data_IF_355275791776
#
_entry.id   IF_355275791776
#
_cell.length_a   1.000
_cell.length_b   1.000
_cell.length_c   1.000
_cell.angle_alpha   90.00
_cell.angle_beta   90.00
_cell.angle_gamma   90.00
#
_symmetry.space_group_name_H-M   'P 1'
#
loop_
_entity.id
_entity.type
_entity.pdbx_description
1 polymer ?
#
# COMPACT_ATOMS: atom_id res chain seq x y z
N UNK A 1 -27.50 19.28 7.34
CA UNK A 1 -26.62 19.64 6.58
C UNK A 1 -25.53 18.80 5.45
N UNK A 2 -25.18 18.89 4.18
CA UNK A 2 -24.82 17.93 3.48
C UNK A 2 -23.23 17.67 3.38
N UNK A 3 -22.62 16.42 4.17
CA UNK A 3 -21.50 16.25 4.56
C UNK A 3 -20.78 16.24 3.53
N UNK A 4 -20.44 16.85 2.86
CA UNK A 4 -18.88 16.82 1.86
C UNK A 4 -17.57 16.42 2.67
N UNK A 5 -17.76 15.00 2.41
CA UNK A 5 -16.70 14.49 3.10
C UNK A 5 -15.27 14.76 2.62
N UNK A 6 -14.73 16.05 2.43
CA UNK A 6 -13.32 16.34 2.09
C UNK A 6 -12.32 16.48 2.93
N UNK A 7 -12.26 16.68 3.76
CA UNK A 7 -11.69 16.52 4.81
C UNK A 7 -11.09 15.31 5.87
N UNK A 8 -11.21 14.07 4.92
CA UNK A 8 -10.74 12.64 5.78
C UNK A 8 -9.58 12.27 5.02
N UNK A 9 -8.21 12.10 6.01
CA UNK A 9 -7.24 11.50 5.59
C UNK A 9 -7.46 9.97 4.83
N UNK A 10 -7.58 9.27 3.52
CA UNK A 10 -7.61 7.87 3.46
C UNK A 10 -6.46 7.16 3.03
N UNK A 11 -6.51 6.20 3.86
CA UNK A 11 -5.32 4.98 3.90
C UNK A 11 -5.93 4.11 3.09
N UNK A 12 -4.73 3.49 2.01
CA UNK A 12 -5.10 2.09 1.56
C UNK A 12 -3.73 0.78 2.28
N UNK A 13 -4.10 -0.47 2.04
CA UNK A 13 -3.22 -1.04 2.92
C UNK A 13 -3.28 -2.15 1.77
N UNK A 14 -2.14 -2.19 1.10
CA UNK A 14 -1.86 -3.24 0.17
C UNK A 14 -1.04 -4.44 0.96
N UNK A 15 -1.52 -5.76 0.79
CA UNK A 15 -0.74 -6.56 1.20
C UNK A 15 -0.88 -7.29 0.13
N UNK A 16 0.53 -8.35 -0.03
CA UNK A 16 0.59 -9.71 -1.14
C UNK A 16 2.09 -10.17 -0.76
N UNK A 17 2.12 -11.41 -1.45
CA UNK A 17 2.93 -12.58 -1.39
C UNK A 17 4.07 -11.96 -3.04
N UNK A 18 3.43 -10.85 -3.35
CA UNK A 18 4.57 -10.26 -4.45
C UNK A 18 4.53 -11.47 -5.95
N UNK A 19 4.00 -11.85 -5.88
CA UNK A 19 3.28 -12.42 -7.28
C UNK A 19 2.41 -12.03 -8.39
N UNK A 20 2.87 -11.25 -8.94
CA UNK A 20 1.74 -10.30 -9.62
C UNK A 20 1.82 -11.07 -11.04
N UNK A 21 1.22 -12.24 -10.89
CA UNK A 21 1.00 -12.83 -11.63
C UNK A 21 -0.35 -12.92 -12.79
N UNK A 22 -1.25 -12.09 -12.30
CA UNK A 22 -2.18 -11.65 -13.31
C UNK A 22 -2.53 -10.47 -13.77
N UNK A 23 -2.58 -10.03 -15.49
CA UNK A 23 -2.25 -9.40 -16.51
C UNK A 23 -3.95 -8.49 -16.44
N UNK A 24 -4.61 -7.89 -16.31
CA UNK A 24 -6.03 -6.99 -16.46
C UNK A 24 -5.97 -7.09 -17.78
N UNK A 25 -5.12 -6.40 -18.47
CA UNK A 25 -5.22 -6.40 -19.97
C UNK A 25 -3.58 -6.61 -20.41
N UNK A 26 -3.33 -7.69 -21.53
CA UNK A 26 -2.25 -8.43 -21.74
C UNK A 26 -1.30 -7.32 -23.07
N UNK A 27 -2.14 -6.08 -23.55
CA UNK A 27 -1.34 -5.04 -24.32
C UNK A 27 -0.80 -3.96 -23.39
N UNK A 28 -1.27 -4.06 -22.23
CA UNK A 28 -1.19 -2.65 -21.42
C UNK A 28 0.08 -2.79 -20.24
N UNK A 29 1.04 -4.01 -20.87
CA UNK A 29 2.55 -4.47 -20.55
C UNK A 29 2.19 -5.34 -18.94
N UNK A 30 3.37 -5.68 -18.38
CA UNK A 30 3.03 -6.29 -17.17
C UNK A 30 2.80 -6.52 -16.03
N UNK A 31 2.16 -7.47 -15.59
CA UNK A 31 1.52 -7.16 -14.03
C UNK A 31 2.14 -6.51 -13.11
N UNK A 32 3.46 -5.99 -13.24
CA UNK A 32 4.33 -5.41 -12.36
C UNK A 32 4.09 -3.76 -12.80
N UNK A 33 4.13 -3.69 -14.20
CA UNK A 33 4.24 -2.30 -14.53
C UNK A 33 2.35 -1.75 -14.39
N UNK A 34 1.35 -2.93 -14.33
CA UNK A 34 0.00 -2.75 -13.83
C UNK A 34 -0.25 -1.93 -12.77
N UNK A 35 0.46 -2.36 -11.95
CA UNK A 35 0.34 -2.68 -10.50
C UNK A 35 0.96 -1.15 -9.95
N UNK A 36 2.12 -0.93 -10.14
CA UNK A 36 2.93 0.62 -10.03
C UNK A 36 1.95 1.90 -10.73
N UNK A 37 1.23 1.45 -12.09
CA UNK A 37 0.28 2.47 -12.52
C UNK A 37 -0.88 2.90 -11.82
N UNK A 38 -1.57 1.49 -10.70
CA UNK A 38 -2.31 1.48 -10.25
C UNK A 38 -2.19 2.32 -8.89
N UNK A 39 -1.10 1.91 -8.76
CA UNK A 39 -0.57 2.69 -7.13
C UNK A 39 -0.37 4.44 -7.44
N UNK A 40 0.50 4.50 -8.71
CA UNK A 40 0.99 5.95 -8.65
C UNK A 40 -1.01 6.56 -8.61
N UNK A 41 -1.55 6.25 -9.75
CA UNK A 41 -2.81 7.10 -9.66
C UNK A 41 -3.71 6.79 -8.07
N UNK A 42 -3.80 6.10 -7.24
CA UNK A 42 -4.23 6.03 -6.00
C UNK A 42 -2.85 7.47 -4.94
N UNK A 43 -2.33 7.07 -5.13
CA UNK A 43 -1.12 8.19 -4.60
C UNK A 43 -2.00 9.21 -4.84
N UNK A 44 -1.79 9.55 -6.62
CA UNK A 44 -2.12 11.25 -7.09
C UNK A 44 -3.91 11.74 -6.41
N UNK A 45 -4.49 10.80 -5.93
CA UNK A 45 -5.87 11.19 -4.96
C UNK A 45 -5.51 11.67 -3.86
N UNK A 46 -4.56 11.76 -3.09
CA UNK A 46 -4.08 12.09 -1.69
C UNK A 46 -4.49 10.67 -0.65
N UNK A 47 -4.45 9.41 -1.43
CA UNK A 47 -4.66 8.03 -0.94
C UNK A 47 -3.39 7.73 -0.14
N UNK A 48 -3.00 7.53 1.56
CA UNK A 48 -1.93 6.89 1.74
C UNK A 48 -1.64 5.89 1.36
N UNK A 49 -0.61 5.13 0.90
CA UNK A 49 -0.33 3.72 0.77
C UNK A 49 0.60 3.38 1.55
N UNK A 50 -0.14 2.63 2.61
CA UNK A 50 0.78 1.18 3.40
C UNK A 50 0.95 0.06 2.62
N UNK A 51 2.35 -0.49 2.06
CA UNK A 51 2.51 -1.48 1.75
C UNK A 51 3.17 -2.83 2.45
N UNK A 52 2.56 -3.93 2.63
CA UNK A 52 2.99 -5.15 3.48
C UNK A 52 3.83 -6.27 2.03
N UNK A 53 4.65 -6.47 2.37
CA UNK A 53 5.36 -7.82 1.25
C UNK A 53 5.65 -8.46 2.24
N UNK A 54 4.86 -9.61 2.57
CA UNK A 54 4.57 -10.86 3.07
C UNK A 54 4.60 -12.02 2.61
N UNK A 55 6.46 -13.00 2.45
CA UNK A 55 6.64 -14.01 1.89
C UNK A 55 6.86 -13.37 0.50
N UNK A 56 7.29 -12.47 0.46
CA UNK A 56 7.45 -11.59 -1.47
C UNK A 56 9.09 -11.87 -1.93
N UNK A 57 8.97 -12.81 -2.79
CA UNK A 57 9.99 -12.53 -3.63
C UNK A 57 10.81 -10.97 -4.02
N UNK A 58 11.80 -10.94 -4.42
CA UNK A 58 12.60 -9.31 -4.88
C UNK A 58 11.86 -8.61 -5.76
N UNK A 59 11.85 -9.16 -6.90
CA UNK A 59 10.55 -8.69 -7.81
C UNK A 59 9.77 -7.77 -7.17
N UNK A 60 8.86 -8.92 -6.38
CA UNK A 60 7.32 -8.29 -5.89
C UNK A 60 7.65 -7.10 -4.36
N UNK A 61 8.77 -7.46 -3.88
CA UNK A 61 9.45 -6.29 -2.88
C UNK A 61 9.69 -5.26 -3.74
N UNK A 62 10.41 -4.81 -4.51
CA UNK A 62 10.88 -3.53 -5.37
C UNK A 62 9.18 -2.90 -5.45
N UNK A 63 8.05 -3.79 -5.86
CA UNK A 63 6.96 -3.18 -6.64
C UNK A 63 6.16 -2.40 -5.61
N UNK A 64 6.05 -3.09 -4.20
CA UNK A 64 5.30 -3.19 -3.08
C UNK A 64 5.85 -1.96 -2.35
N UNK A 65 7.00 -1.70 -2.27
CA UNK A 65 8.56 -0.72 -2.26
C UNK A 65 7.63 0.55 -2.79
N UNK A 66 7.60 0.57 -4.01
CA UNK A 66 7.38 1.47 -4.71
C UNK A 66 5.78 2.10 -4.63
N UNK A 67 4.78 0.83 -4.82
CA UNK A 67 3.32 1.33 -4.01
C UNK A 67 3.24 2.04 -2.56
N UNK A 68 4.05 1.86 -1.87
CA UNK A 68 4.12 2.67 -0.40
C UNK A 68 4.39 4.31 -0.58
N UNK A 69 3.47 5.24 -0.02
CA UNK A 69 3.58 6.59 -0.28
C UNK A 69 4.78 6.94 0.65
N UNK A 70 6.19 5.89 0.87
CA UNK A 70 7.52 6.48 1.01
C UNK A 70 8.05 5.09 1.92
N UNK A 71 9.12 5.69 2.53
CA UNK A 71 10.05 4.40 2.91
C UNK A 71 8.91 3.73 4.39
N UNK A 72 8.80 4.49 5.40
CA UNK A 72 7.79 4.42 6.68
C UNK A 72 6.96 3.56 5.83
N UNK A 73 6.07 3.45 5.11
CA UNK A 73 4.97 2.85 4.92
C UNK A 73 5.57 1.71 4.04
N UNK A 74 6.39 1.24 4.12
CA UNK A 74 6.61 -0.51 3.65
C UNK A 74 7.16 -1.24 4.57
N UNK A 75 6.49 -2.03 4.54
CA UNK A 75 6.59 -3.19 5.97
C UNK A 75 6.92 -4.64 5.10
N UNK A 76 8.17 -5.62 5.85
CA UNK A 76 8.14 -6.87 4.94
C UNK A 76 8.79 -7.98 6.39
N UNK A 77 7.62 -7.99 6.91
CA UNK A 77 7.60 -8.95 7.68
C UNK A 77 7.64 -10.39 7.56
N UNK A 78 8.22 -11.32 8.43
CA UNK A 78 9.21 -12.35 7.74
C UNK A 78 8.32 -13.54 8.49
N UNK A 79 7.36 -12.94 9.46
CA UNK A 79 6.56 -13.95 10.69
C UNK A 79 5.11 -13.23 10.58
N UNK A 80 4.66 -14.08 11.28
CA UNK A 80 2.88 -13.71 11.80
C UNK A 80 2.80 -12.73 12.58
N UNK A 81 4.02 -13.00 13.48
CA UNK A 81 4.53 -12.05 14.91
C UNK A 81 4.84 -10.70 14.26
N UNK A 82 5.85 -10.84 13.82
CA UNK A 82 6.13 -9.39 12.67
C UNK A 82 4.88 -9.01 11.90
N UNK A 83 3.82 -9.42 10.94
CA UNK A 83 2.77 -9.08 10.41
C UNK A 83 2.10 -8.62 11.39
N UNK A 84 1.47 -8.67 12.61
CA UNK A 84 0.99 -8.37 13.45
C UNK A 84 1.48 -7.03 13.93
N UNK A 85 2.75 -6.79 13.91
CA UNK A 85 3.78 -5.84 14.56
C UNK A 85 3.02 -4.61 13.25
N UNK A 86 3.14 -5.17 12.33
CA UNK A 86 2.97 -4.27 11.54
C UNK A 86 1.89 -3.23 11.00
N UNK A 87 1.08 -4.58 11.13
CA UNK A 87 -0.71 -3.92 11.10
C UNK A 87 -0.71 -3.10 12.24
N UNK A 88 0.18 -3.19 13.26
CA UNK A 88 0.01 -2.49 14.87
C UNK A 88 0.54 -1.11 14.94
N UNK A 89 1.41 -0.94 13.88
CA UNK A 89 2.20 0.13 13.37
C UNK A 89 1.41 1.19 12.59
N UNK A 90 0.84 0.30 11.19
CA UNK A 90 0.05 1.14 10.70
C UNK A 90 -1.35 1.80 11.62
N UNK A 91 -2.42 0.98 12.30
CA UNK A 91 -3.22 1.35 12.84
C UNK A 91 -3.04 2.85 13.75
N UNK A 92 -1.70 2.22 14.44
CA UNK A 92 -1.15 3.75 15.57
C UNK A 92 -0.53 5.25 14.34
N UNK A 93 -0.33 4.82 13.35
CA UNK A 93 -0.06 6.32 12.28
C UNK A 93 -1.70 6.45 11.59
N UNK A 94 -2.21 5.98 11.21
CA UNK A 94 -3.41 6.27 11.01
C UNK A 94 -4.62 7.05 11.97
N UNK A 95 -4.28 6.48 12.98
CA UNK A 95 -4.69 6.84 14.39
C UNK A 95 -3.92 8.51 14.54
N UNK A 96 -2.69 9.04 14.25
CA UNK A 96 -1.88 10.12 14.63
C UNK A 96 -2.27 11.09 13.61
N UNK A 97 -2.86 10.50 12.45
CA UNK A 97 -3.33 11.08 11.35
C UNK A 97 -4.44 11.94 11.77
N UNK A 98 -5.25 11.29 11.92
CA UNK A 98 -6.38 11.46 12.58
C UNK A 98 -6.51 12.43 14.24
N UNK A 99 -5.48 12.42 14.58
CA UNK A 99 -5.55 13.49 15.60
C UNK A 99 -4.54 14.94 15.65
N UNK A 100 -4.34 14.95 14.06
CA UNK A 100 -3.53 16.13 13.39
C UNK A 100 -4.16 16.90 12.91
N UNK A 101 -5.72 16.65 12.19
CA UNK A 101 -6.47 17.46 11.83
C UNK A 101 -7.70 18.38 12.42
#
# INVERSE_FOLDING_TARGET
MPYNEKDTAKALILMTDGAFNATVDNTQGSSTYQAKQICDNVKDTGIVVYSIAFQAPEAGQEVLKYCASGAEYYFSPESGSELAQAYKAIATSISDLRLTM
#
